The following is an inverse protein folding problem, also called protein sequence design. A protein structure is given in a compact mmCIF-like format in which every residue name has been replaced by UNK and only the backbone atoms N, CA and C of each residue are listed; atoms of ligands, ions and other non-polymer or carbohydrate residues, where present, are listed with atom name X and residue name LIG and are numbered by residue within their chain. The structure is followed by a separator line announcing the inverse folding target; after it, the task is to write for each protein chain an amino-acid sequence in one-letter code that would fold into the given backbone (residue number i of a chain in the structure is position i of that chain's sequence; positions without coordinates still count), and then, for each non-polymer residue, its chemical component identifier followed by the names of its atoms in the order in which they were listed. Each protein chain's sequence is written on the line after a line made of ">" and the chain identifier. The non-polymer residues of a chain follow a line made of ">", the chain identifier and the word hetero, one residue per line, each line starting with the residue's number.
data_IF_568936831970
#
_entry.id   IF_568936831970
#
_cell.length_a   1.000
_cell.length_b   1.000
_cell.length_c   1.000
_cell.angle_alpha   90.00
_cell.angle_beta   90.00
_cell.angle_gamma   90.00
#
_symmetry.space_group_name_H-M   'P 1'
#
loop_
_entity.id
_entity.type
_entity.pdbx_description
1 polymer ?
#
# COMPACT_ATOMS: atom_id res chain seq x y z
N UNK A 1 -17.37 27.81 -17.17
CA UNK A 1 -16.32 26.80 -18.07
C UNK A 1 -16.10 25.65 -17.18
N UNK A 2 -16.21 24.79 -17.76
CA UNK A 2 -16.47 22.84 -16.97
C UNK A 2 -14.88 23.07 -17.65
N UNK A 3 -13.75 23.29 -16.92
CA UNK A 3 -12.78 22.74 -17.72
C UNK A 3 -12.48 20.86 -17.92
N UNK A 4 -12.27 20.30 -18.67
CA UNK A 4 -12.05 19.28 -19.34
C UNK A 4 -10.92 18.84 -18.73
N UNK A 5 -10.68 18.23 -17.51
CA UNK A 5 -9.14 17.83 -16.96
C UNK A 5 -8.47 16.70 -18.18
N UNK A 6 -6.91 17.51 -18.13
CA UNK A 6 -6.17 16.90 -19.10
C UNK A 6 -5.18 16.48 -18.42
N UNK A 7 -4.57 14.79 -19.14
CA UNK A 7 -3.09 14.95 -18.58
C UNK A 7 -3.04 13.85 -17.46
N UNK A 8 -2.47 14.35 -16.22
CA UNK A 8 -2.57 14.50 -14.92
C UNK A 8 -3.51 14.20 -13.81
N UNK A 9 -4.20 15.58 -14.47
CA UNK A 9 -5.69 16.21 -13.93
C UNK A 9 -6.84 15.16 -13.83
N UNK A 10 -6.44 14.13 -14.91
CA UNK A 10 -7.60 13.54 -15.46
C UNK A 10 -6.91 12.00 -14.88
N UNK A 11 -8.24 11.36 -14.29
CA UNK A 11 -9.58 11.95 -13.35
C UNK A 11 -9.57 13.21 -12.31
N UNK A 12 -10.45 13.79 -12.53
CA UNK A 12 -10.60 14.88 -11.04
C UNK A 12 -10.20 14.61 -9.98
N UNK A 13 -9.14 15.21 -9.09
CA UNK A 13 -9.19 14.76 -7.96
C UNK A 13 -10.83 14.61 -6.70
N UNK A 14 -11.05 15.61 -6.87
CA UNK A 14 -12.95 15.72 -6.42
C UNK A 14 -13.35 14.71 -6.40
N UNK A 15 -13.06 13.68 -7.57
CA UNK A 15 -14.10 12.59 -8.27
C UNK A 15 -13.28 11.62 -7.42
N UNK A 16 -12.45 11.60 -7.41
CA UNK A 16 -11.44 10.31 -6.66
C UNK A 16 -12.14 10.59 -5.06
N UNK A 17 -11.69 11.59 -4.53
CA UNK A 17 -12.12 12.03 -3.40
C UNK A 17 -14.00 11.64 -2.65
N UNK A 18 -14.16 11.69 -3.88
CA UNK A 18 -15.57 10.83 -3.51
C UNK A 18 -15.86 9.61 -3.60
N UNK A 19 -15.17 8.78 -4.13
CA UNK A 19 -15.11 7.06 -3.40
C UNK A 19 -13.77 6.90 -2.66
N UNK A 20 -13.30 7.40 -2.09
CA UNK A 20 -12.17 7.15 -1.19
C UNK A 20 -12.36 8.37 0.25
N UNK A 21 -12.02 7.95 1.31
CA UNK A 21 -12.20 8.31 2.71
C UNK A 21 -11.12 10.01 3.07
N UNK A 22 -10.22 9.38 2.45
CA UNK A 22 -9.00 9.97 2.65
C UNK A 22 -7.87 10.47 1.45
N UNK A 23 -7.41 11.85 1.60
CA UNK A 23 -6.33 11.76 0.54
C UNK A 23 -5.17 10.66 0.40
N UNK A 24 -5.02 10.43 1.95
CA UNK A 24 -3.74 9.43 2.48
C UNK A 24 -4.32 7.92 1.77
N UNK A 25 -5.91 7.39 1.77
CA UNK A 25 -6.11 6.42 1.47
C UNK A 25 -6.14 6.32 0.36
N UNK A 26 -5.92 7.07 -0.57
CA UNK A 26 -6.51 7.16 -2.04
C UNK A 26 -5.07 7.00 -2.78
N UNK A 27 -4.24 7.97 -2.22
CA UNK A 27 -2.24 7.47 -2.16
C UNK A 27 -2.34 5.87 -2.14
N UNK A 28 -2.61 5.22 -0.93
CA UNK A 28 -2.31 4.36 -1.16
C UNK A 28 -3.12 2.78 -1.54
N UNK A 29 -4.52 3.32 -1.91
CA UNK A 29 -4.98 2.10 -2.70
C UNK A 29 -4.56 2.04 -3.87
N UNK A 30 -4.57 3.62 -4.49
CA UNK A 30 -3.79 3.68 -6.12
C UNK A 30 -2.17 3.15 -6.23
N UNK A 31 -1.76 3.44 -5.18
CA UNK A 31 0.14 2.96 -4.97
C UNK A 31 0.15 0.89 -4.93
N UNK A 32 -1.13 0.68 -4.34
CA UNK A 32 -1.04 -0.88 -4.51
C UNK A 32 -1.21 -1.71 -5.93
N UNK A 33 -2.64 -0.78 -5.87
CA UNK A 33 -3.49 -0.78 -7.39
C UNK A 33 -2.05 -1.13 -9.10
N UNK A 34 -1.61 0.06 -8.88
CA UNK A 34 -0.58 0.39 -9.66
C UNK A 34 0.51 -0.67 -9.76
N UNK A 35 1.17 -1.17 -8.59
CA UNK A 35 1.46 -2.61 -8.59
C UNK A 35 1.57 -3.39 -9.13
N UNK A 36 0.15 -3.79 -8.06
CA UNK A 36 -0.77 -5.22 -8.98
C UNK A 36 -0.80 -5.28 -10.54
N UNK A 37 -1.15 -4.09 -11.32
CA UNK A 37 -0.89 -4.09 -12.45
C UNK A 37 0.41 -4.19 -13.20
N UNK A 38 1.15 -3.37 -12.84
CA UNK A 38 2.82 -3.56 -12.90
C UNK A 38 3.45 -5.00 -12.94
N UNK A 39 2.85 -5.66 -11.90
CA UNK A 39 3.33 -7.01 -11.91
C UNK A 39 2.50 -7.98 -12.82
N UNK A 40 1.69 -7.39 -13.21
CA UNK A 40 0.49 -8.66 -13.59
C UNK A 40 1.58 -8.58 -15.37
N UNK A 41 1.92 -7.23 -16.16
CA UNK A 41 2.59 -7.04 -17.37
C UNK A 41 4.05 -7.45 -16.75
N UNK A 42 4.53 -7.58 -15.94
CA UNK A 42 5.55 -8.47 -15.95
C UNK A 42 5.62 -10.15 -15.78
N UNK A 43 4.65 -10.62 -15.04
CA UNK A 43 4.54 -11.91 -15.05
C UNK A 43 3.74 -12.58 -16.20
N UNK A 44 2.96 -11.71 -17.29
CA UNK A 44 2.17 -11.86 -18.39
C UNK A 44 3.19 -12.82 -19.37
N UNK A 45 4.67 -12.07 -19.29
CA UNK A 45 6.03 -12.75 -20.21
C UNK A 45 6.12 -14.70 -19.74
N UNK A 46 6.05 -14.73 -18.28
CA UNK A 46 6.81 -15.77 -17.32
C UNK A 46 5.59 -16.94 -17.27
N UNK A 47 4.37 -16.65 -17.74
CA UNK A 47 3.33 -17.32 -17.36
C UNK A 47 2.51 -17.70 -16.04
N UNK A 48 2.88 -16.92 -15.35
CA UNK A 48 2.49 -17.20 -13.72
C UNK A 48 1.46 -15.90 -13.57
N UNK A 49 0.19 -16.11 -13.56
CA UNK A 49 -1.02 -15.03 -13.73
C UNK A 49 -1.61 -14.98 -12.30
N UNK A 50 -0.49 -14.90 -11.04
CA UNK A 50 -0.59 -14.59 -10.07
C UNK A 50 -1.59 -12.77 -9.30
N UNK A 51 -0.94 -12.28 -10.74
CA UNK A 51 -1.71 -10.96 -10.39
C UNK A 51 -2.84 -10.37 -11.29
N UNK A 52 -3.74 -9.52 -10.56
CA UNK A 52 -4.96 -9.19 -11.98
C UNK A 52 -4.91 -8.09 -12.56
N UNK A 53 -4.84 -8.37 -13.83
CA UNK A 53 -4.43 -7.38 -14.76
C UNK A 53 -5.55 -5.72 -14.58
N UNK A 54 -5.63 -5.14 -15.25
CA UNK A 54 -6.23 -3.83 -16.25
C UNK A 54 -7.90 -3.49 -15.98
N UNK A 55 -8.52 -3.63 -15.39
CA UNK A 55 -10.35 -3.74 -14.85
C UNK A 55 -10.57 -2.52 -15.94
N UNK A 56 -10.33 -1.60 -16.29
CA UNK A 56 -10.42 -0.86 -17.35
C UNK A 56 -9.71 -0.29 -18.57
N UNK A 57 -10.27 -0.56 -20.21
CA UNK A 57 -9.22 -0.56 -21.25
C UNK A 57 -8.28 0.27 -21.02
N UNK A 58 -6.60 0.24 -21.17
CA UNK A 58 -6.25 0.94 -21.30
C UNK A 58 -5.58 1.81 -22.21
N UNK A 59 -4.54 2.48 -22.10
CA UNK A 59 -4.99 3.64 -23.36
C UNK A 59 -3.21 3.16 -23.84
N UNK A 60 -3.16 3.37 -24.94
CA UNK A 60 -1.32 2.91 -25.32
C UNK A 60 -0.74 3.53 -24.88
N UNK A 61 0.24 3.18 -24.13
CA UNK A 61 1.90 3.73 -23.45
C UNK A 61 1.13 4.51 -21.59
N UNK A 62 0.32 4.11 -21.41
CA UNK A 62 -0.66 4.79 -20.22
C UNK A 62 0.24 3.64 -19.05
N UNK A 63 0.46 4.85 -17.96
CA UNK A 63 1.22 4.26 -17.28
C UNK A 63 0.12 3.44 -15.56
N UNK A 64 0.93 2.81 -15.15
CA UNK A 64 -0.12 1.65 -14.29
C UNK A 64 -0.30 2.29 -13.18
N UNK A 65 -0.21 3.91 -12.65
CA UNK A 65 -0.89 4.26 -11.74
C UNK A 65 -2.25 5.42 -12.25
N UNK A 66 -1.59 5.29 -13.55
CA UNK A 66 -3.07 6.45 -14.52
C UNK A 66 -4.43 4.99 -14.45
N UNK A 67 -4.20 3.84 -15.19
CA UNK A 67 -4.98 2.88 -15.35
C UNK A 67 -5.78 2.69 -13.26
N UNK A 68 -4.74 2.93 -12.65
CA UNK A 68 -4.88 2.62 -11.36
C UNK A 68 -6.27 3.58 -10.50
N UNK A 69 -5.71 5.01 -11.05
CA UNK A 69 -6.60 6.10 -10.79
C UNK A 69 -7.99 5.75 -11.42
N UNK A 70 -8.07 5.52 -12.66
CA UNK A 70 -9.03 5.49 -13.05
C UNK A 70 -9.93 4.45 -13.47
N UNK A 71 -9.93 3.26 -12.59
CA UNK A 71 -10.19 2.39 -12.44
C UNK A 71 -11.07 2.50 -10.70
N UNK A 72 -10.35 3.55 -9.86
CA UNK A 72 -10.43 3.67 -8.86
C UNK A 72 -11.86 4.74 -9.07
N UNK A 73 -11.65 6.01 -9.72
CA UNK A 73 -12.86 6.98 -10.32
C UNK A 73 -14.12 5.62 -10.73
N UNK A 74 -14.05 4.65 -11.64
CA UNK A 74 -15.08 4.30 -11.93
C UNK A 74 -15.56 2.96 -10.89
N UNK A 75 -14.78 2.70 -9.54
CA UNK A 75 -15.65 2.13 -8.70
C UNK A 75 -15.39 0.79 -8.67
N UNK A 76 -14.13 0.39 -9.54
CA UNK A 76 -13.90 -1.05 -9.51
C UNK A 76 -12.77 -1.61 -8.97
N UNK A 77 -12.46 -0.77 -7.92
CA UNK A 77 -11.35 -1.20 -6.63
C UNK A 77 -11.95 -0.87 -5.15
N UNK A 78 -11.83 -1.53 -4.94
CA UNK A 78 -12.63 -1.79 -3.29
C UNK A 78 -11.54 -1.94 -2.24
N UNK A 79 -10.98 -1.04 -1.53
CA UNK A 79 -10.34 -0.94 -0.51
C UNK A 79 -10.75 -1.55 0.92
N UNK A 80 -10.06 -2.31 1.48
CA UNK A 80 -10.55 -3.16 2.63
C UNK A 80 -9.91 -3.10 3.91
N UNK A 81 -9.93 -2.18 4.96
CA UNK A 81 -9.26 -2.09 6.44
C UNK A 81 -8.52 -3.46 6.43
N UNK A 82 -7.26 -4.04 6.88
CA UNK A 82 -6.97 -5.06 7.18
C UNK A 82 -7.40 -5.58 8.73
N UNK A 83 -7.26 -6.93 8.38
CA UNK A 83 -7.78 -7.87 9.67
C UNK A 83 -6.71 -7.87 10.54
N UNK A 84 -7.00 -8.15 11.92
CA UNK A 84 -6.04 -8.62 13.24
C UNK A 84 -5.17 -9.93 12.30
N UNK A 85 -5.80 -10.41 11.87
CA UNK A 85 -5.16 -11.62 10.95
C UNK A 85 -4.42 -11.21 9.87
N UNK A 86 -4.90 -10.29 8.93
CA UNK A 86 -4.06 -9.65 7.53
C UNK A 86 -2.87 -9.15 8.52
N UNK A 87 -2.78 -8.73 9.28
CA UNK A 87 -1.97 -7.94 9.90
C UNK A 87 -0.51 -8.67 11.00
N UNK A 88 -1.42 -9.93 11.21
CA UNK A 88 -0.40 -11.18 11.85
C UNK A 88 -0.21 -12.04 10.86
N UNK A 89 -0.23 -12.27 9.85
CA UNK A 89 -0.06 -12.68 8.49
C UNK A 89 1.00 -11.75 7.97
N UNK A 90 0.76 -10.49 7.93
CA UNK A 90 2.29 -9.68 7.21
C UNK A 90 3.07 -9.61 7.89
N UNK A 91 2.90 -9.34 9.31
CA UNK A 91 3.93 -9.49 10.38
C UNK A 91 4.87 -10.69 10.04
N UNK A 92 4.13 -12.12 10.49
CA UNK A 92 4.82 -13.51 9.76
C UNK A 92 5.60 -13.80 8.67
N UNK A 93 4.97 -13.21 8.12
CA UNK A 93 5.80 -13.00 6.92
C UNK A 93 6.85 -12.23 6.52
N UNK A 94 7.02 -10.81 7.45
CA UNK A 94 8.22 -10.33 7.53
C UNK A 94 9.29 -10.79 8.57
N UNK A 95 9.38 -11.72 9.72
CA UNK A 95 9.45 -12.29 10.48
C UNK A 95 10.37 -14.09 9.62
N UNK A 96 9.63 -14.19 8.71
CA UNK A 96 9.94 -15.36 7.92
C UNK A 96 11.23 -14.40 7.49
N UNK A 97 10.88 -13.25 5.79
CA UNK A 97 11.63 -12.74 5.83
C UNK A 97 13.03 -12.78 6.03
N UNK A 98 13.16 -12.47 7.56
CA UNK A 98 13.95 -11.69 8.34
C UNK A 98 14.96 -13.03 8.59
N UNK A 99 14.52 -13.90 8.72
CA UNK A 99 15.29 -15.37 9.03
C UNK A 99 15.98 -16.08 7.77
N UNK A 100 15.58 -14.93 6.54
CA UNK A 100 16.27 -15.71 5.50
C UNK A 100 17.32 -14.57 4.93
N UNK A 101 17.42 -13.69 5.96
CA UNK A 101 18.57 -12.73 5.75
C UNK A 101 19.14 -12.98 7.01
N UNK A 102 20.56 -13.89 7.27
CA UNK A 102 21.16 -13.76 8.69
C UNK A 102 22.04 -12.57 8.65
N UNK A 103 21.55 -11.29 8.79
CA UNK A 103 22.08 -9.88 9.66
C UNK A 103 22.20 -10.49 10.68
N UNK A 104 23.04 -10.38 12.26
CA UNK A 104 22.79 -10.42 13.16
C UNK A 104 21.37 -9.82 13.29
N UNK A 105 20.47 -10.85 14.50
CA UNK A 105 20.01 -9.55 15.57
C UNK A 105 20.82 -8.37 15.93
N UNK A 106 20.32 -7.39 15.56
CA UNK A 106 20.29 -5.68 16.37
C UNK A 106 21.09 -6.49 17.54
N UNK A 107 22.20 -6.24 18.43
CA UNK A 107 22.03 -6.70 19.93
C UNK A 107 21.26 -5.44 20.08
N UNK A 108 20.75 -6.12 21.15
CA UNK A 108 19.93 -5.31 22.28
C UNK A 108 20.76 -4.36 22.62
N UNK A 109 21.16 -3.03 22.37
CA UNK A 109 22.32 -2.06 22.94
C UNK A 109 21.07 -1.66 24.37
N UNK A 110 21.99 -2.02 25.78
CA UNK A 110 21.24 -1.41 26.30
C UNK A 110 20.64 0.38 26.51
N UNK A 111 19.28 0.63 26.67
CA UNK A 111 18.82 1.68 26.48
C UNK A 111 19.44 2.64 27.46
N UNK A 112 20.39 3.72 26.95
CA UNK A 112 21.56 4.30 27.47
C UNK A 112 20.52 5.04 28.42
N UNK A 113 19.43 5.19 28.54
CA UNK A 113 18.81 5.91 29.47
C UNK A 113 17.90 5.54 30.87
N UNK A 114 18.45 4.05 30.68
CA UNK A 114 17.95 2.91 31.71
C UNK A 114 16.95 2.73 31.61
N UNK A 115 15.96 1.71 32.12
CA UNK A 115 14.53 2.11 32.80
C UNK A 115 14.69 2.89 33.30
N UNK A 116 13.27 3.57 33.40
CA UNK A 116 12.98 5.01 34.30
C UNK A 116 12.27 4.22 35.32
N UNK A 117 13.43 4.21 36.74
CA UNK A 117 13.18 3.61 37.90
C UNK A 117 12.09 4.54 38.54
N UNK A 118 10.61 4.30 38.47
CA UNK A 118 9.81 5.12 39.08
C UNK A 118 9.78 4.66 40.43
N UNK A 119 10.43 5.94 41.45
CA UNK A 119 10.67 5.38 42.78
C UNK A 119 9.72 5.19 43.63
N UNK A 120 9.06 4.21 43.43
CA UNK A 120 7.88 4.26 44.75
C UNK A 120 8.45 4.77 45.92
N UNK A 121 8.65 5.61 46.37
CA UNK A 121 8.86 6.25 47.56
C UNK A 121 8.11 5.25 49.15
N UNK A 122 9.36 4.37 49.75
CA UNK A 122 9.14 4.13 50.81
C UNK A 122 7.72 4.44 51.73
N UNK A 123 7.08 3.65 52.10
CA UNK A 123 5.99 3.47 53.21
C UNK A 123 7.48 3.35 54.35
N UNK A 124 6.66 4.73 55.27
CA UNK A 124 6.63 4.78 56.61
C UNK A 124 6.05 4.67 57.54
#
# INVERSE_FOLDING_TARGET
>A
MSVTPEGITNPPIDDLLAVTDSKYELVIQAAKRARQINAYYSQLQEGLLENVGPLVTPKPNEKSLSTALREINEGKVVGRQPTEEDLAAALAAREAEAEGFGGPAAPAEPNPFGEPTFDTGEQA
#
